data_IF_340961128534
#
_entry.id   IF_340961128534
#
_cell.length_a   1.000
_cell.length_b   1.000
_cell.length_c   1.000
_cell.angle_alpha   90.00
_cell.angle_beta   90.00
_cell.angle_gamma   90.00
#
_symmetry.space_group_name_H-M   'P 1'
#
loop_
_entity.id
_entity.type
_entity.pdbx_description
1 polymer ?
#
# COMPACT_ATOMS: atom_id res chain seq x y z
N UNK A 1 -1.19 -0.69 7.04
CA UNK A 1 -0.32 -0.42 6.03
C UNK A 1 0.27 1.01 6.75
N UNK A 2 -0.29 1.64 7.72
CA UNK A 2 1.10 3.06 8.46
C UNK A 2 2.31 2.45 8.84
N UNK A 3 2.12 1.05 9.35
CA UNK A 3 4.15 0.03 9.54
C UNK A 3 4.54 -0.28 8.86
N UNK A 4 4.31 0.18 7.64
CA UNK A 4 5.21 -0.83 6.75
C UNK A 4 6.80 -0.08 6.90
N UNK A 5 7.46 -0.83 6.75
CA UNK A 5 8.83 -0.74 6.88
C UNK A 5 9.37 -0.60 8.11
N UNK A 6 8.47 -0.35 9.29
CA UNK A 6 8.66 -0.63 10.73
C UNK A 6 9.24 -2.37 11.20
N UNK A 7 9.10 -3.12 10.20
CA UNK A 7 9.62 -4.18 9.76
C UNK A 7 10.33 -4.60 8.76
N UNK A 8 11.65 -5.27 8.28
CA UNK A 8 11.64 -5.74 7.28
C UNK A 8 10.97 -6.81 6.21
N UNK A 9 10.46 -5.38 5.27
CA UNK A 9 9.81 -6.26 4.06
C UNK A 9 9.81 -7.26 3.43
N UNK A 10 11.70 -7.53 3.67
CA UNK A 10 12.14 -9.00 2.80
C UNK A 10 12.76 -9.97 3.72
N UNK A 11 12.68 -9.56 5.07
CA UNK A 11 12.56 -10.46 5.99
C UNK A 11 11.58 -11.70 5.84
N UNK A 12 12.26 -13.19 5.70
CA UNK A 12 11.38 -14.64 5.44
C UNK A 12 10.42 -14.53 6.44
N UNK A 13 10.45 -13.69 7.47
CA UNK A 13 9.49 -13.70 8.96
C UNK A 13 8.50 -12.82 8.35
N UNK A 14 8.06 -12.24 7.32
CA UNK A 14 7.36 -10.89 7.07
C UNK A 14 6.13 -11.54 6.11
N UNK A 15 5.16 -11.66 7.25
CA UNK A 15 3.81 -12.12 6.27
C UNK A 15 2.80 -11.14 5.47
N UNK A 16 3.04 -9.81 5.47
CA UNK A 16 2.63 -8.98 4.83
C UNK A 16 1.83 -8.12 5.34
N UNK A 17 0.73 -7.14 5.02
CA UNK A 17 -0.21 -6.63 4.99
C UNK A 17 -1.39 -7.39 6.04
N UNK A 18 -1.91 -7.02 7.04
CA UNK A 18 -3.56 -7.36 7.86
C UNK A 18 -4.40 -6.68 7.52
N UNK A 19 -5.56 -7.27 7.21
CA UNK A 19 -6.79 -6.57 7.03
C UNK A 19 -7.44 -6.63 5.45
N UNK A 20 -8.38 -6.12 5.62
CA UNK A 20 -8.91 -6.22 3.96
C UNK A 20 -8.31 -6.16 2.81
N UNK A 21 -6.93 -5.42 2.33
CA UNK A 21 -6.50 -5.83 1.14
C UNK A 21 -4.96 -6.41 1.65
N UNK A 22 -5.20 -7.50 2.94
CA UNK A 22 -3.81 -8.20 3.46
C UNK A 22 -4.02 -9.32 2.75
N UNK A 23 -2.31 -9.77 3.17
CA UNK A 23 -2.05 -11.12 2.70
C UNK A 23 -3.17 -12.42 3.33
N UNK A 24 -3.42 -13.20 2.67
CA UNK A 24 -4.04 -14.50 3.10
C UNK A 24 -3.14 -15.04 4.41
N UNK A 25 -1.96 -15.12 4.11
CA UNK A 25 -0.87 -15.03 5.31
C UNK A 25 -1.01 -14.30 6.37
N UNK A 26 -1.04 -13.42 6.52
CA UNK A 26 -1.12 -12.61 7.62
C UNK A 26 -2.53 -12.76 7.99
N UNK A 27 -3.45 -12.68 7.29
CA UNK A 27 -5.19 -12.87 7.95
C UNK A 27 -5.24 -14.57 8.44
N UNK A 28 -5.27 -15.02 8.00
CA UNK A 28 -5.02 -16.59 8.67
C UNK A 28 -4.06 -16.47 10.22
N UNK A 29 -2.52 -15.90 9.82
CA UNK A 29 -1.48 -16.24 10.88
C UNK A 29 -2.38 -15.44 12.28
N UNK A 30 -3.06 -14.43 11.56
CA UNK A 30 -3.55 -13.67 12.80
C UNK A 30 -4.76 -14.15 13.45
N UNK A 31 -5.65 -15.22 12.57
CA UNK A 31 -6.61 -16.06 12.76
C UNK A 31 -6.66 -16.97 13.86
N UNK A 32 -5.55 -17.63 13.80
CA UNK A 32 -4.75 -18.75 14.42
C UNK A 32 -4.02 -18.81 15.40
N UNK A 33 -3.21 -17.25 15.68
CA UNK A 33 -2.36 -17.31 16.84
C UNK A 33 -2.76 -17.41 18.48
N UNK A 34 -2.17 -17.40 19.37
CA UNK A 34 -2.47 -17.83 21.07
C UNK A 34 -2.14 -16.48 21.36
N UNK A 35 -1.06 -15.55 20.62
CA UNK A 35 -0.55 -14.45 20.94
C UNK A 35 -0.82 -13.40 19.95
N UNK A 36 -1.64 -12.37 20.10
CA UNK A 36 -1.09 -11.28 19.41
C UNK A 36 -0.21 -9.94 19.94
N UNK A 37 0.84 -9.96 19.66
CA UNK A 37 1.34 -8.62 20.14
C UNK A 37 1.08 -7.49 19.26
N UNK A 38 0.27 -6.29 19.50
CA UNK A 38 -0.15 -5.71 18.23
C UNK A 38 0.76 -4.22 19.34
N UNK A 39 1.32 -3.41 18.21
CA UNK A 39 2.05 -2.39 18.43
C UNK A 39 1.98 -0.97 18.02
N UNK A 40 1.60 -0.33 18.54
CA UNK A 40 1.38 1.19 17.95
C UNK A 40 -0.12 1.48 16.48
N UNK A 41 -1.02 -0.20 17.24
CA UNK A 41 -1.94 -0.03 16.31
C UNK A 41 -3.42 0.21 16.47
N UNK A 42 -4.59 1.07 16.26
CA UNK A 42 -5.41 1.35 16.27
C UNK A 42 -6.95 0.25 16.14
N UNK A 43 -6.74 -0.77 15.55
CA UNK A 43 -7.65 -1.84 15.54
C UNK A 43 -8.94 -0.98 14.45
N UNK A 44 -8.22 -0.19 13.33
CA UNK A 44 -9.29 0.39 12.55
C UNK A 44 -10.34 -0.58 11.68
N UNK A 45 -11.24 -0.71 11.44
CA UNK A 45 -12.42 -1.03 10.62
C UNK A 45 -11.89 -1.92 9.50
N UNK A 46 -10.59 -1.46 8.81
CA UNK A 46 -10.16 -1.93 7.56
C UNK A 46 -8.78 -2.72 7.97
N UNK A 47 -8.89 -3.02 9.47
CA UNK A 47 -7.91 -4.11 9.57
C UNK A 47 -8.63 -5.26 10.71
N UNK A 48 -9.96 -4.97 11.27
CA UNK A 48 -10.38 -5.84 11.76
C UNK A 48 -11.32 -6.45 11.23
N UNK A 49 -12.35 -6.37 10.71
CA UNK A 49 -13.60 -6.78 9.68
C UNK A 49 -14.88 -6.84 10.65
N UNK A 50 -14.55 -7.80 11.09
CA UNK A 50 -15.66 -7.93 12.70
C UNK A 50 -15.03 -8.30 13.89
N UNK A 51 -15.48 -7.36 14.69
CA UNK A 51 -14.47 -7.09 16.27
C UNK A 51 -14.90 -8.26 16.98
N UNK A 52 -16.00 -8.99 16.95
CA UNK A 52 -16.03 -10.15 18.02
C UNK A 52 -15.17 -11.18 17.30
N UNK A 53 -14.76 -11.48 16.36
CA UNK A 53 -14.64 -12.67 15.89
C UNK A 53 -12.62 -12.66 15.35
N UNK A 54 -12.03 -11.75 15.27
CA UNK A 54 -10.95 -10.65 15.64
C UNK A 54 -9.89 -11.26 16.20
N UNK A 55 -9.31 -13.02 16.12
CA UNK A 55 -8.40 -13.45 16.78
C UNK A 55 -8.53 -13.53 18.03
N UNK A 56 -10.18 -13.63 18.38
CA UNK A 56 -11.07 -14.41 19.78
C UNK A 56 -10.17 -15.74 20.57
N UNK A 57 -9.29 -15.99 19.88
CA UNK A 57 -9.00 -16.87 20.45
C UNK A 57 -7.63 -16.89 21.38
N UNK A 58 -7.04 -15.83 20.68
CA UNK A 58 -6.06 -15.08 21.42
C UNK A 58 -5.11 -14.29 22.69
N UNK A 59 -4.81 -14.65 23.13
CA UNK A 59 -4.36 -13.21 24.30
C UNK A 59 -3.85 -11.96 23.49
N UNK A 60 -4.56 -11.01 23.72
CA UNK A 60 -3.80 -9.85 23.07
C UNK A 60 -2.86 -8.79 23.99
N UNK A 61 -2.10 -8.76 23.66
CA UNK A 61 -1.10 -7.51 24.17
C UNK A 61 -1.05 -6.44 23.51
N UNK A 62 -1.37 -5.10 23.70
CA UNK A 62 -1.23 -3.96 22.69
C UNK A 62 -0.01 -2.68 23.71
N UNK A 63 0.86 -2.36 22.65
CA UNK A 63 1.77 -1.43 23.20
C UNK A 63 1.46 -0.05 22.16
N UNK A 64 0.96 0.96 23.11
CA UNK A 64 0.73 2.32 22.51
C UNK A 64 1.27 3.50 23.34
N UNK A 65 1.06 4.61 22.45
CA UNK A 65 1.76 5.53 23.42
C UNK A 65 0.28 6.40 23.66
N UNK A 66 -0.43 6.21 23.07
CA UNK A 66 -1.88 6.84 23.60
C UNK A 66 -3.30 5.83 24.35
N UNK A 67 -3.33 6.37 25.13
CA UNK A 67 -3.89 5.78 26.45
C UNK A 67 -5.65 5.19 26.04
N UNK A 68 -6.18 6.45 24.81
CA UNK A 68 -7.51 6.56 24.65
C UNK A 68 -7.16 5.53 23.34
N UNK A 69 -6.42 4.88 23.03
CA UNK A 69 -6.20 3.53 22.01
C UNK A 69 -6.53 2.55 22.67
N UNK A 70 -6.23 2.21 24.21
CA UNK A 70 -6.46 0.91 24.53
C UNK A 70 -7.87 0.36 24.95
N UNK A 71 -8.20 -0.97 24.44
CA UNK A 71 -9.86 -1.46 24.66
C UNK A 71 -10.88 0.09 23.94
N UNK A 72 -10.68 0.35 22.77
CA UNK A 72 -11.57 1.40 22.07
C UNK A 72 -12.32 0.96 21.07
N UNK A 73 -11.60 -0.36 20.26
CA UNK A 73 -12.43 -0.86 19.08
C UNK A 73 -12.47 -2.30 19.52
N UNK A 74 -11.50 -3.22 20.23
CA UNK A 74 -11.80 -4.75 20.97
C UNK A 74 -10.66 -4.46 22.11
N UNK A 75 -11.26 -5.55 23.30
CA UNK A 75 -10.63 -5.49 23.98
C UNK A 75 -9.60 -6.71 24.17
N UNK A 76 -8.51 -5.84 24.51
CA UNK A 76 -7.15 -6.33 24.87
C UNK A 76 -7.43 -7.24 26.00
N UNK A 77 -6.25 -8.23 25.91
CA UNK A 77 -5.47 -9.01 27.50
C UNK A 77 -4.68 -8.20 28.61
N UNK A 78 -3.94 -7.52 28.00
CA UNK A 78 -3.20 -6.62 28.51
C UNK A 78 -1.99 -5.45 27.91
N UNK A 79 -1.99 -4.16 28.31
CA UNK A 79 -1.41 -3.88 27.61
C UNK A 79 -0.48 -2.54 28.44
N UNK A 80 0.44 -1.96 27.45
CA UNK A 80 1.52 -0.94 27.93
C UNK A 80 1.67 0.36 27.47
N UNK A 81 1.79 1.35 28.20
CA UNK A 81 1.06 2.71 27.54
C UNK A 81 2.72 3.02 27.61
N UNK A 82 3.29 3.69 26.52
CA UNK A 82 4.51 4.54 26.61
C UNK A 82 5.05 4.55 24.95
N UNK A 83 6.31 5.04 24.87
CA UNK A 83 7.22 5.02 23.71
C UNK A 83 7.67 3.55 23.46
N UNK A 84 7.27 2.83 22.31
CA UNK A 84 7.29 1.07 21.99
C UNK A 84 9.14 0.86 22.00
N UNK A 85 10.25 2.18 21.65
CA UNK A 85 11.15 1.68 21.79
C UNK A 85 11.94 1.29 23.63
N UNK A 86 11.32 1.99 24.43
CA UNK A 86 11.29 1.98 25.76
C UNK A 86 10.86 0.88 25.90
N UNK A 87 9.64 0.18 25.50
CA UNK A 87 9.05 -0.89 25.89
C UNK A 87 9.83 -2.10 25.48
N UNK A 88 10.13 -2.13 24.27
CA UNK A 88 11.15 -3.51 23.98
C UNK A 88 12.56 -3.15 23.95
N UNK A 89 12.91 -2.34 24.36
CA UNK A 89 14.04 -2.33 25.42
C UNK A 89 14.17 -3.14 26.59
N UNK A 90 13.29 -2.85 27.56
CA UNK A 90 12.52 -3.45 28.40
C UNK A 90 12.25 -5.05 28.20
N UNK A 91 11.45 -5.65 27.44
CA UNK A 91 11.05 -6.43 27.46
C UNK A 91 12.43 -7.41 27.01
N UNK A 92 12.61 -7.04 25.93
CA UNK A 92 14.28 -8.28 25.57
C UNK A 92 15.41 -8.53 26.20
N UNK A 93 15.50 -7.19 27.65
CA UNK A 93 16.55 -8.18 28.34
C UNK A 93 15.69 -8.60 29.46
N UNK A 94 14.42 -9.35 29.14
CA UNK A 94 13.88 -10.54 30.28
C UNK A 94 13.34 -11.35 29.21
N UNK A 95 13.10 -11.64 27.70
CA UNK A 95 12.93 -12.48 27.31
C UNK A 95 14.65 -13.64 26.89
N UNK A 96 13.99 -14.74 27.47
CA UNK A 96 14.73 -15.98 26.43
C UNK A 96 14.32 -15.98 24.98
N UNK A 97 15.55 -16.57 24.49
CA UNK A 97 15.12 -16.93 23.34
C UNK A 97 13.95 -18.43 23.42
N UNK A 98 13.37 -18.51 22.32
CA UNK A 98 12.34 -19.95 22.74
C UNK A 98 12.19 -20.37 21.10
N UNK A 99 11.68 -21.41 20.95
CA UNK A 99 11.60 -21.95 19.41
C UNK A 99 10.40 -22.04 19.59
N UNK A 100 10.09 -21.25 18.15
CA UNK A 100 8.96 -21.00 17.46
C UNK A 100 8.49 -21.82 16.50
N UNK A 101 9.91 -22.76 15.87
CA UNK A 101 10.16 -22.76 14.55
C UNK A 101 8.82 -23.36 14.11
N UNK A 102 7.91 -24.51 14.69
CA UNK A 102 6.24 -24.91 14.16
C UNK A 102 5.55 -24.37 13.69
N UNK A 103 5.31 -23.40 14.25
CA UNK A 103 3.89 -22.28 14.39
C UNK A 103 5.14 -20.93 13.00
N UNK A 104 6.16 -20.76 13.06
CA UNK A 104 6.29 -20.10 11.68
C UNK A 104 6.32 -20.91 10.46
N UNK A 105 6.68 -21.98 9.93
CA UNK A 105 6.73 -22.68 9.35
C UNK A 105 4.97 -23.24 8.85
N UNK A 106 3.77 -23.39 10.23
CA UNK A 106 2.61 -23.04 9.51
C UNK A 106 2.31 -22.45 9.23
N UNK A 107 2.50 -20.88 9.56
CA UNK A 107 2.37 -19.29 8.65
C UNK A 107 2.73 -19.58 7.65
N UNK A 108 3.91 -19.79 6.99
CA UNK A 108 4.54 -19.37 6.38
C UNK A 108 3.85 -20.87 5.23
N UNK A 109 3.66 -21.91 5.42
CA UNK A 109 2.77 -22.47 4.30
C UNK A 109 1.86 -22.06 4.06
N UNK A 110 1.21 -20.96 4.55
CA UNK A 110 -0.09 -19.92 3.64
C UNK A 110 0.64 -19.20 2.67
N UNK A 111 1.85 -18.68 3.04
CA UNK A 111 2.23 -18.00 2.05
C UNK A 111 2.83 -18.56 0.64
N UNK A 112 3.06 -20.18 0.97
CA UNK A 112 3.06 -21.05 -0.60
C UNK A 112 1.71 -21.36 -1.28
N UNK A 113 0.92 -21.50 -0.12
CA UNK A 113 -0.70 -21.78 -0.89
C UNK A 113 -1.00 -20.91 -1.66
N UNK A 114 -1.13 -19.58 -0.88
CA UNK A 114 -2.11 -18.53 -1.15
C UNK A 114 -1.03 -17.09 -1.69
N UNK A 115 -0.05 -17.36 -2.22
CA UNK A 115 0.78 -16.53 -3.29
C UNK A 115 -0.03 -15.10 -3.34
N UNK A 116 0.75 -13.82 -3.21
CA UNK A 116 0.31 -12.63 -4.40
C UNK A 116 0.03 -12.94 -5.60
N UNK A 117 -0.66 -13.04 -6.56
CA UNK A 117 -0.26 -13.51 -7.60
C UNK A 117 -1.59 -12.39 -8.77
N UNK A 118 -1.19 -12.04 -9.47
CA UNK A 118 -1.98 -11.14 -10.86
C UNK A 118 -1.64 -11.37 -12.12
N UNK A 119 -2.29 -11.32 -13.06
CA UNK A 119 -2.02 -11.55 -14.21
C UNK A 119 -0.85 -10.59 -14.97
N UNK A 120 -0.07 -12.06 -15.54
CA UNK A 120 1.50 -11.34 -16.27
C UNK A 120 1.33 -11.10 -17.63
N UNK A 121 0.53 -11.05 -18.06
CA UNK A 121 -0.15 -10.57 -19.65
C UNK A 121 -1.02 -9.23 -19.41
N UNK A 122 0.41 -8.07 -20.44
CA UNK A 122 -0.47 -6.87 -20.34
C UNK A 122 0.06 -5.45 -19.19
N UNK A 123 0.39 -4.83 -19.45
CA UNK A 123 0.49 -3.79 -17.93
C UNK A 123 -0.87 -3.33 -17.05
N UNK A 124 -0.16 -4.41 -15.79
CA UNK A 124 -1.06 -3.86 -14.48
C UNK A 124 -0.62 -2.77 -13.84
N UNK A 125 -1.22 -2.64 -12.45
CA UNK A 125 -1.25 -2.08 -11.15
C UNK A 125 -0.07 -2.94 -10.38
N UNK A 126 0.04 -4.29 -9.96
CA UNK A 126 1.21 -4.69 -9.26
C UNK A 126 1.93 -4.73 -10.21
N UNK A 127 2.61 -4.85 -11.38
CA UNK A 127 3.14 -5.30 -12.21
C UNK A 127 4.27 -3.95 -12.25
N UNK A 128 3.96 -2.66 -12.10
CA UNK A 128 4.23 -1.66 -12.40
C UNK A 128 4.99 -1.36 -10.97
N UNK A 129 4.19 -1.77 -10.10
CA UNK A 129 4.90 -1.69 -8.44
C UNK A 129 6.04 -2.87 -8.41
N UNK A 130 6.20 -3.57 -8.93
CA UNK A 130 7.47 -4.77 -8.75
C UNK A 130 8.13 -4.32 -9.55
N UNK A 131 8.23 -3.75 -10.87
CA UNK A 131 9.03 -3.26 -11.16
C UNK A 131 9.99 -2.17 -10.72
N UNK A 132 9.11 -0.96 -9.75
CA UNK A 132 9.55 0.19 -9.19
C UNK A 132 10.59 -0.63 -8.56
N UNK A 133 9.81 -1.63 -7.60
CA UNK A 133 11.07 -1.92 -6.25
C UNK A 133 12.41 -3.08 -6.87
N UNK A 134 11.81 -3.23 -8.23
CA UNK A 134 13.35 -4.41 -9.06
C UNK A 134 14.26 -3.03 -9.06
N UNK A 135 13.37 -2.00 -10.55
CA UNK A 135 14.40 -1.01 -10.62
C UNK A 135 15.05 -0.12 -10.02
N UNK A 136 14.37 -0.24 -8.52
CA UNK A 136 14.81 1.10 -7.56
C UNK A 136 15.92 0.31 -6.70
N UNK A 137 15.87 -1.27 -6.59
CA UNK A 137 16.74 -2.62 -5.77
C UNK A 137 16.09 -1.59 -4.34
N UNK A 138 14.57 -1.15 -4.40
CA UNK A 138 13.94 -1.00 -3.12
C UNK A 138 14.24 0.03 -2.34
N UNK A 139 14.86 1.26 -2.93
CA UNK A 139 15.72 2.35 -2.56
C UNK A 139 14.87 3.58 -2.38
N UNK A 140 13.82 3.54 -3.33
CA UNK A 140 13.22 4.83 -3.56
C UNK A 140 12.18 5.27 -2.27
N UNK A 141 11.79 6.09 -1.74
CA UNK A 141 10.86 6.59 -1.12
C UNK A 141 9.43 6.74 -1.78
N UNK A 142 8.28 5.80 -1.55
CA UNK A 142 7.39 5.88 -2.42
C UNK A 142 6.14 6.27 -1.69
N UNK A 143 5.46 7.15 -2.55
CA UNK A 143 4.74 7.67 -2.15
C UNK A 143 3.30 7.64 -2.89
N UNK A 144 2.25 7.88 -1.90
CA UNK A 144 0.92 6.94 -2.49
C UNK A 144 -0.17 7.69 -2.56
N UNK A 145 -0.81 8.36 -3.73
CA UNK A 145 -2.45 8.36 -3.39
C UNK A 145 -3.25 7.31 -2.87
N UNK A 146 -4.77 7.73 -3.17
CA UNK A 146 -5.37 6.86 -2.19
C UNK A 146 -6.36 6.04 -3.30
N UNK A 147 -6.27 4.61 -3.17
CA UNK A 147 -7.25 4.12 -4.34
C UNK A 147 -6.38 2.58 -4.55
N UNK A 148 -6.92 1.79 -5.55
CA UNK A 148 -6.47 0.76 -5.61
C UNK A 148 -4.90 0.55 -5.99
N UNK A 149 -4.46 1.82 -6.62
CA UNK A 149 -2.95 1.80 -6.65
C UNK A 149 -1.84 2.01 -5.14
N UNK A 150 -2.70 2.82 -4.37
CA UNK A 150 -2.33 2.80 -2.86
C UNK A 150 -2.04 1.72 -2.55
N UNK A 151 -2.96 0.17 -2.26
CA UNK A 151 -2.68 -1.10 -1.96
C UNK A 151 -1.82 -1.70 -2.46
N UNK A 152 -1.42 -1.54 -3.96
CA UNK A 152 -0.64 -2.46 -4.67
C UNK A 152 0.71 -2.01 -4.62
N UNK A 153 0.83 -1.18 -4.19
CA UNK A 153 1.88 0.02 -3.70
C UNK A 153 2.19 -0.91 -2.23
N UNK A 154 1.65 -1.21 -1.48
CA UNK A 154 1.31 -1.86 0.27
C UNK A 154 1.79 -3.41 -0.22
N UNK A 155 0.68 -3.75 -1.28
CA UNK A 155 1.47 -5.14 -1.11
C UNK A 155 2.76 -5.87 -2.17
N UNK A 156 2.57 -5.06 -3.37
CA UNK A 156 4.05 -5.48 -3.89
C UNK A 156 5.43 -4.61 -3.84
N UNK A 157 5.50 -3.71 -3.06
CA UNK A 157 6.69 -3.04 -2.84
C UNK A 157 6.97 -3.49 -1.29
N UNK A 158 8.33 -4.15 -1.42
CA UNK A 158 9.30 -4.73 -0.50
C UNK A 158 9.50 -3.33 0.52
N UNK A 159 9.43 -3.48 1.59
CA UNK A 159 9.54 -1.78 2.42
C UNK A 159 10.53 -2.28 3.62
N UNK A 160 11.80 -2.46 3.20
CA UNK A 160 13.00 -2.64 4.23
C UNK A 160 13.19 -1.78 5.20
N UNK A 161 12.69 -0.06 4.81
CA UNK A 161 13.42 0.75 5.43
C UNK A 161 12.31 1.33 6.61
N UNK A 162 12.10 2.36 7.55
CA UNK A 162 10.99 3.07 8.02
C UNK A 162 11.07 4.41 7.35
N UNK A 163 9.84 4.80 6.46
CA UNK A 163 9.47 6.25 6.64
C UNK A 163 10.07 6.51 5.08
N UNK A 164 10.05 5.05 4.46
CA UNK A 164 10.08 5.15 3.23
C UNK A 164 8.72 4.90 1.96
N UNK A 165 7.62 4.71 2.87
CA UNK A 165 6.40 4.89 2.73
C UNK A 165 5.24 6.14 3.21
N UNK A 166 5.20 7.14 1.90
CA UNK A 166 4.41 8.67 2.55
C UNK A 166 2.86 8.14 2.46
N UNK A 167 1.97 8.00 2.82
CA UNK A 167 0.68 7.93 2.32
C UNK A 167 -0.68 8.33 3.61
N UNK A 168 -1.67 8.88 2.77
CA UNK A 168 -2.86 9.21 3.43
C UNK A 168 -3.57 7.58 4.44
N UNK A 169 -2.89 6.65 4.72
CA UNK A 169 -3.84 5.95 5.45
C UNK A 169 -4.74 5.63 6.27
N UNK A 170 -4.54 7.27 7.37
CA UNK A 170 -5.73 7.13 8.55
C UNK A 170 -6.99 7.56 7.44
N UNK A 171 -6.73 9.44 6.91
CA UNK A 171 -7.54 9.27 6.42
C UNK A 171 -8.45 9.08 5.15
N UNK A 172 -7.07 8.92 4.65
CA UNK A 172 -7.48 8.16 2.76
C UNK A 172 -8.15 9.57 2.08
N UNK A 173 -7.34 10.76 2.12
CA UNK A 173 -7.09 11.99 1.72
C UNK A 173 -6.70 11.84 -0.05
N UNK A 174 -7.44 11.73 -1.09
CA UNK A 174 -6.91 11.90 -2.19
C UNK A 174 -6.40 13.55 -2.51
N UNK A 175 -5.31 13.06 -3.83
CA UNK A 175 -4.53 14.15 -3.63
C UNK A 175 -3.92 14.63 -2.96
N UNK A 176 -3.18 13.64 -2.05
CA UNK A 176 -2.01 14.36 -0.61
C UNK A 176 -1.09 13.76 -1.67
N UNK A 177 -0.40 12.67 -2.32
CA UNK A 177 0.43 12.19 -3.21
C UNK A 177 1.19 13.28 -3.55
N UNK A 178 0.60 14.14 -4.34
CA UNK A 178 1.67 14.80 -5.39
C UNK A 178 2.70 15.78 -4.43
N UNK A 179 1.72 16.52 -3.85
CA UNK A 179 2.41 17.64 -2.62
C UNK A 179 3.15 16.89 -1.19
N UNK A 180 2.93 15.70 -1.29
CA UNK A 180 3.59 14.67 -0.19
C UNK A 180 5.13 14.44 -1.00
N UNK A 181 5.06 14.16 -2.11
CA UNK A 181 6.11 14.18 -3.31
C UNK A 181 7.35 15.11 -3.21
N UNK A 182 6.58 16.24 -3.69
CA UNK A 182 7.44 17.45 -3.38
C UNK A 182 8.14 17.74 -2.23
N UNK A 183 7.33 17.61 -1.08
CA UNK A 183 8.10 17.62 -0.11
C UNK A 183 9.31 16.82 0.62
N UNK A 184 9.55 15.25 -0.06
CA UNK A 184 9.73 14.54 -0.10
C UNK A 184 10.64 14.14 -0.61
N UNK A 185 10.76 15.16 -2.29
CA UNK A 185 11.96 15.27 -2.81
C UNK A 185 13.05 16.48 -2.32
N UNK A 186 12.35 17.16 -2.29
CA UNK A 186 12.57 18.50 -1.52
C UNK A 186 13.68 18.24 -0.15
N UNK A 187 13.29 17.27 0.68
CA UNK A 187 14.16 17.25 1.74
C UNK A 187 14.75 15.51 1.79
N UNK A 188 14.59 15.21 0.78
CA UNK A 188 15.70 14.30 0.34
C UNK A 188 15.94 14.13 -1.34
N UNK A 189 17.15 15.34 -1.43
CA UNK A 189 17.39 15.72 -2.62
C UNK A 189 18.31 14.36 -3.93
N UNK A 190 18.87 13.52 -3.09
CA UNK A 190 19.50 12.53 -3.08
C UNK A 190 19.16 11.32 -3.48
N UNK A 191 17.91 11.55 -3.29
CA UNK A 191 16.97 9.89 -3.15
C UNK A 191 15.86 9.57 -4.21
N UNK A 192 15.92 8.88 -4.81
CA UNK A 192 14.37 8.92 -5.80
C UNK A 192 13.17 8.38 -4.72
N UNK A 193 12.39 9.54 -5.26
CA UNK A 193 11.16 10.03 -4.55
C UNK A 193 9.90 9.74 -5.70
N UNK A 194 9.06 8.61 -5.83
CA UNK A 194 8.31 8.17 -6.86
C UNK A 194 6.74 8.05 -6.06
N UNK A 195 6.25 8.55 -6.89
CA UNK A 195 4.41 9.09 -6.12
C UNK A 195 3.51 7.79 -7.12
N UNK A 196 2.73 7.40 -6.75
CA UNK A 196 1.88 6.67 -7.45
C UNK A 196 0.92 6.72 -7.26
N UNK A 197 0.10 7.38 -8.21
CA UNK A 197 -1.49 7.82 -8.23
C UNK A 197 -2.22 7.12 -9.24
N UNK A 198 -3.46 6.89 -8.83
CA UNK A 198 -4.33 7.21 -9.61
C UNK A 198 -5.05 8.91 -10.53
N UNK A 199 -5.27 8.62 -11.90
CA UNK A 199 -5.97 9.62 -12.40
C UNK A 199 -6.94 10.63 -12.21
N UNK A 200 -8.03 9.95 -10.99
CA UNK A 200 -8.68 10.47 -10.61
C UNK A 200 -7.97 11.36 -9.28
N UNK A 201 -7.14 10.41 -8.54
CA UNK A 201 -6.05 11.26 -7.08
C UNK A 201 -5.35 12.56 -8.28
N UNK A 202 -4.68 12.16 -9.34
CA UNK A 202 -3.85 13.23 -9.53
C UNK A 202 -4.35 14.79 -9.88
N UNK A 203 -5.76 14.33 -10.89
CA UNK A 203 -6.36 15.35 -10.94
C UNK A 203 -7.16 16.44 -9.70
N UNK A 204 -7.04 16.01 -8.36
CA UNK A 204 -7.16 16.84 -6.98
C UNK A 204 -5.76 17.98 -7.06
N UNK A 205 -5.15 17.48 -7.04
CA UNK A 205 -3.91 18.61 -6.71
C UNK A 205 -3.16 18.83 -8.32
N UNK A 206 -3.18 18.22 -9.17
CA UNK A 206 -2.01 18.10 -10.68
C UNK A 206 -1.26 19.68 -10.70
N UNK A 207 -2.11 20.85 -10.65
CA UNK A 207 -1.56 22.17 -10.25
C UNK A 207 0.15 22.30 -9.57
N UNK A 208 0.17 21.59 -8.53
CA UNK A 208 1.50 21.37 -7.91
C UNK A 208 2.33 20.72 -8.62
N UNK A 209 2.32 20.40 -9.81
CA UNK A 209 2.97 19.64 -11.09
C UNK A 209 3.89 20.93 -11.30
N UNK A 210 3.53 21.94 -11.81
CA UNK A 210 3.82 23.47 -12.31
C UNK A 210 5.11 23.86 -10.67
N UNK A 211 4.60 23.33 -9.88
CA UNK A 211 5.78 23.88 -8.43
C UNK A 211 6.59 22.98 -8.44
N UNK A 212 6.58 21.56 -8.66
CA UNK A 212 7.60 20.80 -9.14
C UNK A 212 8.42 21.29 -9.89
N UNK A 213 8.43 21.26 -11.36
CA UNK A 213 8.92 22.04 -12.72
C UNK A 213 9.39 23.02 -12.02
N UNK A 214 8.95 24.50 -11.42
CA UNK A 214 9.45 24.98 -11.16
C UNK A 214 10.78 24.93 -10.31
N UNK A 215 10.80 24.50 -9.22
CA UNK A 215 11.72 23.96 -8.34
C UNK A 215 12.73 22.66 -8.84
N UNK A 216 11.99 22.65 -10.46
CA UNK A 216 13.69 21.39 -10.75
C UNK A 216 13.63 20.07 -9.92
N UNK A 217 12.42 19.25 -9.71
CA UNK A 217 12.57 18.51 -8.66
C UNK A 217 12.50 17.15 -9.47
N UNK A 218 13.28 16.13 -9.45
CA UNK A 218 13.38 15.09 -10.26
C UNK A 218 13.02 13.93 -9.63
N UNK A 219 11.57 14.31 -9.28
CA UNK A 219 10.74 13.16 -8.83
C UNK A 219 9.80 12.52 -9.84
N UNK A 220 9.70 11.39 -9.93
CA UNK A 220 8.73 10.61 -11.02
C UNK A 220 7.29 10.15 -10.15
N UNK A 221 6.29 10.92 -11.10
CA UNK A 221 4.70 10.76 -11.44
C UNK A 221 4.21 9.99 -11.87
N UNK A 222 3.43 8.56 -11.68
CA UNK A 222 3.45 7.28 -12.07
C UNK A 222 1.82 7.04 -12.09
N UNK A 223 1.08 7.65 -12.99
CA UNK A 223 -0.45 7.19 -12.82
C UNK A 223 -0.67 6.02 -13.73
N UNK A 224 -1.53 5.40 -12.38
CA UNK A 224 -2.08 4.43 -12.70
C UNK A 224 -3.36 4.47 -13.44
N UNK A 225 -3.97 4.45 -14.71
CA UNK A 225 -4.48 5.61 -15.29
C UNK A 225 -5.88 4.31 -15.96
N UNK A 226 -6.69 3.49 -15.29
CA UNK A 226 -7.91 2.85 -15.95
C UNK A 226 -8.92 3.58 -15.97
N UNK A 227 -9.14 5.08 -16.32
CA UNK A 227 -10.12 5.63 -16.46
C UNK A 227 -11.36 5.58 -15.71
N UNK A 228 -11.39 5.21 -14.37
CA UNK A 228 -12.36 4.91 -13.31
C UNK A 228 -11.55 5.74 -11.94
N UNK A 229 -12.57 5.54 -10.66
CA UNK A 229 -12.13 5.84 -9.73
C UNK A 229 -12.58 4.01 -9.36
N UNK A 230 -11.31 3.40 -9.59
CA UNK A 230 -11.31 2.09 -9.41
C UNK A 230 -11.43 1.18 -8.16
N UNK A 231 -11.09 2.01 -7.16
CA UNK A 231 -11.82 1.23 -5.62
C UNK A 231 -13.02 1.35 -5.49
N UNK A 232 -13.62 2.77 -5.85
CA UNK A 232 -15.21 2.50 -5.66
C UNK A 232 -16.03 1.63 -6.53
N UNK A 233 -15.52 1.50 -8.24
CA UNK A 233 -15.58 0.51 -9.03
C UNK A 233 -15.78 -0.95 -8.52
N UNK A 234 -14.56 -1.11 -8.36
CA UNK A 234 -14.56 -2.78 -7.18
C UNK A 234 -15.47 -2.93 -6.36
N UNK A 235 -15.70 -1.95 -5.68
CA UNK A 235 -17.26 -2.12 -4.22
C UNK A 235 -18.13 -2.52 -5.03
N UNK A 236 -18.22 -1.42 -6.00
CA UNK A 236 -19.84 -1.63 -6.84
C UNK A 236 -19.99 -3.09 -7.85
N UNK A 237 -18.68 -3.42 -7.93
CA UNK A 237 -18.74 -4.56 -8.93
C UNK A 237 -19.18 -5.98 -7.80
N UNK A 238 -18.45 -5.86 -6.67
CA UNK A 238 -18.60 -7.01 -5.64
C UNK A 238 -19.70 -7.56 -4.80
N UNK A 239 -20.16 -5.89 -4.52
CA UNK A 239 -21.57 -5.32 -3.19
C UNK A 239 -22.74 -5.14 -3.96
N UNK A 240 -22.53 -4.26 -5.16
CA UNK A 240 -23.82 -3.26 -5.68
C UNK A 240 -23.91 -4.22 -6.92
N UNK A 241 -23.66 -5.49 -7.37
CA UNK A 241 -24.76 -6.12 -8.60
C UNK A 241 -24.21 -5.97 -9.82
N UNK A 242 -23.28 -4.84 -10.02
CA UNK A 242 -22.34 -3.99 -10.76
C UNK A 242 -23.16 -2.74 -10.96
N UNK A 243 -24.09 -2.35 -10.02
CA UNK A 243 -24.73 -0.90 -10.66
C UNK A 243 -23.52 0.18 -10.25
N UNK A 244 -23.01 0.49 -11.45
CA UNK A 244 -22.05 1.82 -11.36
C UNK A 244 -22.50 2.78 -11.58
N UNK A 245 -22.26 3.64 -10.73
CA UNK A 245 -22.63 4.99 -10.45
C UNK A 245 -21.33 6.31 -9.99
N UNK A 246 -21.07 7.28 -11.23
CA UNK A 246 -20.46 8.45 -10.84
C UNK A 246 -18.60 7.59 -11.23
N UNK A 247 -19.10 6.47 -11.31
CA UNK A 247 -17.35 5.91 -11.49
C UNK A 247 -16.18 6.13 -12.63
N UNK A 248 -16.71 6.73 -13.87
CA UNK A 248 -16.15 6.67 -14.78
C UNK A 248 -15.59 7.95 -15.24
N UNK A 249 -14.42 8.25 -15.52
CA UNK A 249 -13.54 9.32 -15.99
C UNK A 249 -13.34 9.29 -17.01
N UNK A 250 -14.33 9.70 -18.27
CA UNK A 250 -14.25 9.70 -19.61
C UNK A 250 -13.55 11.40 -20.24
N UNK A 251 -13.70 11.90 -19.31
CA UNK A 251 -13.42 13.32 -19.77
C UNK A 251 -12.86 14.07 -20.80
N UNK A 252 -11.43 12.87 -21.10
CA UNK A 252 -10.97 13.35 -22.17
C UNK A 252 -9.40 14.10 -21.67
N UNK A 253 -9.04 14.13 -20.40
CA UNK A 253 -7.55 14.87 -20.12
C UNK A 253 -6.73 13.96 -20.59
N UNK A 254 -5.65 14.70 -21.48
CA UNK A 254 -4.43 14.15 -21.54
C UNK A 254 -3.50 14.44 -20.86
N UNK A 255 -3.02 13.74 -20.06
CA UNK A 255 -2.37 13.91 -19.10
C UNK A 255 -0.93 14.03 -19.30
N UNK A 256 -0.17 13.37 -20.40
CA UNK A 256 0.89 13.93 -21.14
C UNK A 256 1.21 15.24 -21.21
N UNK A 257 0.02 15.74 -22.29
CA UNK A 257 -0.10 17.30 -22.61
C UNK A 257 -0.02 18.25 -21.48
N UNK A 258 -0.83 18.14 -20.40
CA UNK A 258 -1.09 18.51 -19.56
C UNK A 258 -0.02 18.34 -18.56
N UNK A 259 0.68 17.66 -18.41
CA UNK A 259 1.89 17.62 -17.61
C UNK A 259 3.00 18.44 -18.54
N UNK A 260 3.82 18.74 -19.45
CA UNK A 260 4.76 18.87 -20.36
C UNK A 260 4.31 20.26 -20.35
N UNK A 261 2.63 20.82 -20.52
CA UNK A 261 2.14 22.11 -20.39
C UNK A 261 2.92 23.08 -19.42
N UNK A 262 2.84 21.99 -18.03
CA UNK A 262 3.37 22.21 -16.52
C UNK A 262 5.22 22.21 -16.40
N UNK A 263 5.52 22.46 -17.42
CA UNK A 263 6.79 22.01 -17.48
C UNK A 263 7.31 20.71 -17.00
N UNK A 264 7.22 19.45 -17.24
CA UNK A 264 7.35 17.90 -16.94
C UNK A 264 7.80 17.59 -18.21
N UNK A 265 8.60 16.21 -17.78
CA UNK A 265 8.99 15.69 -19.06
C UNK A 265 7.67 14.42 -19.03
N UNK A 266 6.91 14.23 -20.15
CA UNK A 266 5.76 13.08 -19.69
C UNK A 266 5.89 11.98 -20.95
N UNK A 267 5.34 10.84 -20.20
CA UNK A 267 4.94 9.55 -21.47
C UNK A 267 3.74 8.70 -21.12
N UNK A 268 3.15 8.44 -22.42
CA UNK A 268 2.34 7.44 -21.58
C UNK A 268 2.71 6.18 -22.51
N UNK A 269 2.33 4.91 -21.37
CA UNK A 269 2.73 3.40 -21.66
C UNK A 269 1.82 2.81 -22.07
N UNK A 270 1.86 1.58 -22.62
CA UNK A 270 0.55 0.80 -22.75
C UNK A 270 0.86 -0.66 -22.38
N UNK A 271 2.27 -1.01 -21.97
CA UNK A 271 3.24 -2.34 -22.45
C UNK A 271 4.18 -2.47 -21.25
N UNK A 272 4.67 -3.17 -20.95
CA UNK A 272 5.43 -3.37 -19.81
C UNK A 272 7.05 -3.08 -20.39
N UNK A 273 7.40 -3.32 -21.57
CA UNK A 273 8.20 -2.76 -22.03
C UNK A 273 8.77 -1.07 -22.28
N UNK A 274 7.41 -0.50 -22.56
CA UNK A 274 7.29 0.73 -22.53
C UNK A 274 7.21 1.25 -21.42
N UNK A 275 6.59 0.74 -20.22
CA UNK A 275 6.86 1.26 -19.02
C UNK A 275 8.58 1.09 -18.03
N UNK A 276 9.02 -0.03 -18.04
CA UNK A 276 10.61 -0.31 -18.28
C UNK A 276 11.52 0.81 -19.26
N UNK A 277 11.13 1.16 -20.28
CA UNK A 277 12.03 1.86 -20.79
C UNK A 277 11.62 3.20 -20.13
N UNK A 278 10.57 3.66 -19.99
CA UNK A 278 9.71 5.39 -19.20
C UNK A 278 10.85 4.87 -18.29
N UNK A 279 10.31 4.23 -17.31
CA UNK A 279 10.74 4.24 -15.83
C UNK A 279 12.63 4.49 -16.07
N UNK A 280 13.21 3.81 -16.68
CA UNK A 280 14.77 3.97 -16.96
C UNK A 280 14.94 5.01 -17.50
N UNK A 281 14.01 6.21 -18.02
CA UNK A 281 14.46 7.63 -18.63
C UNK A 281 14.23 8.33 -17.56
N UNK A 282 13.16 7.94 -16.46
CA UNK A 282 12.76 8.94 -15.44
C UNK A 282 13.68 8.87 -13.88
N UNK A 283 14.54 7.33 -14.21
CA UNK A 283 15.29 7.51 -13.18
C UNK A 283 16.60 8.53 -13.44
N UNK A 284 16.88 9.01 -15.02
CA UNK A 284 18.15 9.64 -15.17
C UNK A 284 17.50 11.01 -15.12
N UNK A 285 15.65 11.62 -14.85
CA UNK A 285 15.94 12.72 -15.01
C UNK A 285 16.38 13.56 -14.55
N UNK A 286 16.47 14.92 -14.20
CA UNK A 286 16.64 16.64 -13.66
C UNK A 286 15.85 17.21 -13.05
N UNK A 287 14.42 16.77 -13.96
CA UNK A 287 13.41 17.81 -14.14
C UNK A 287 11.82 16.52 -13.55
N UNK A 288 10.67 16.97 -13.14
CA UNK A 288 9.40 16.05 -13.00
C UNK A 288 9.15 15.32 -14.02
N UNK A 289 9.09 13.93 -14.19
CA UNK A 289 8.90 13.04 -14.87
C UNK A 289 7.00 12.36 -14.89
N UNK A 290 6.45 12.27 -15.29
CA UNK A 290 5.39 12.02 -15.58
C UNK A 290 4.98 10.52 -16.18
N UNK A 291 4.52 9.61 -15.87
CA UNK A 291 3.98 8.21 -16.41
C UNK A 291 2.79 8.17 -16.40
N UNK A 292 2.26 8.34 -17.55
CA UNK A 292 0.54 7.81 -17.86
C UNK A 292 0.53 6.30 -18.24
N UNK A 293 0.25 5.38 -17.29
CA UNK A 293 0.27 4.22 -17.17
C UNK A 293 -1.26 3.47 -17.35
N UNK A 294 -1.37 3.26 -18.94
CA UNK A 294 -3.03 2.62 -19.42
C UNK A 294 -2.88 1.30 -18.74
N UNK A 295 -3.78 0.86 -18.10
CA UNK A 295 -4.65 -0.26 -17.34
C UNK A 295 -5.73 -0.48 -17.49
N UNK A 296 -6.38 -2.10 -17.54
CA UNK A 296 -7.40 -2.47 -17.46
C UNK A 296 -8.49 -1.37 -16.78
N UNK A 297 -9.18 -1.28 -16.91
CA UNK A 297 -10.75 -0.86 -15.67
C UNK A 297 -11.50 -1.45 -14.77
N UNK A 298 -10.97 -3.06 -15.20
CA UNK A 298 -11.65 -3.78 -14.29
C UNK A 298 -10.49 -4.43 -13.36
N UNK A 299 -9.36 -4.25 -14.02
CA UNK A 299 -8.32 -4.43 -12.82
C UNK A 299 -8.28 -4.40 -11.18
N UNK A 300 -8.54 -5.13 -10.24
CA UNK A 300 -9.01 -5.24 -8.75
C UNK A 300 -7.85 -5.35 -8.21
N UNK A 301 -7.81 -5.28 -7.03
CA UNK A 301 -6.80 -5.36 -5.56
C UNK A 301 -7.02 -6.81 -4.80
N UNK A 302 -6.63 -7.95 -4.86
CA UNK A 302 -6.73 -9.20 -4.43
C UNK A 302 -5.25 -9.35 -3.29
N UNK A 303 -5.75 -10.12 -2.40
CA UNK A 303 -6.90 -10.47 -1.73
C UNK A 303 -7.67 -9.31 -1.35
N UNK A 304 -9.11 -9.77 -1.31
CA UNK A 304 -9.52 -8.18 -0.03
C UNK A 304 -10.91 -9.48 0.63
N UNK A 305 -10.64 -8.82 1.74
CA UNK A 305 -12.17 -9.34 2.90
C UNK A 305 -13.00 -8.36 2.91
N UNK A 306 -14.55 -8.86 3.03
CA UNK A 306 -15.19 -7.89 2.57
C UNK A 306 -15.98 -6.92 3.58
N UNK A 307 -16.38 -5.88 4.03
CA UNK A 307 -16.62 -5.31 5.38
C UNK A 307 -17.31 -6.35 6.23
N UNK A 308 -17.33 -6.21 7.51
CA UNK A 308 -17.93 -6.79 8.62
C UNK A 308 -17.92 -8.12 8.37
N UNK A 309 -17.20 -8.66 7.20
CA UNK A 309 -17.17 -10.39 7.20
C UNK A 309 -16.00 -11.33 8.20
N UNK A 310 -15.33 -12.35 8.13
CA UNK A 310 -15.02 -13.34 8.78
C UNK A 310 -13.39 -12.70 8.02
N UNK A 311 -12.17 -12.26 9.09
CA UNK A 311 -10.98 -11.85 8.15
C UNK A 311 -10.07 -13.38 7.95
N UNK A 312 -11.02 -14.23 7.76
CA UNK A 312 -10.39 -15.65 7.07
C UNK A 312 -10.86 -15.88 5.20
N UNK A 313 -12.40 -15.09 5.48
CA UNK A 313 -13.63 -15.07 4.24
C UNK A 313 -12.90 -14.40 3.18
N UNK A 314 -11.91 -14.87 2.39
CA UNK A 314 -11.23 -13.96 1.40
C UNK A 314 -12.52 -14.08 0.56
N UNK A 315 -13.11 -13.18 -0.83
CA UNK A 315 -13.35 -13.21 -1.79
C UNK A 315 -12.60 -14.20 -2.79
N UNK A 316 -12.91 -15.02 -3.78
CA UNK A 316 -11.86 -16.29 -4.41
C UNK A 316 -10.76 -15.37 -4.94
N UNK A 317 -10.13 -16.16 -5.04
CA UNK A 317 -8.16 -15.83 -5.40
C UNK A 317 -8.22 -16.46 -7.02
N UNK A 318 -9.13 -17.03 -7.26
CA UNK A 318 -8.90 -17.83 -8.87
C UNK A 318 -9.77 -16.62 -9.69
N UNK A 319 -8.49 -16.21 -10.28
CA UNK A 319 -8.96 -15.32 -11.31
C UNK A 319 -9.30 -16.50 -12.74
N UNK A 320 -10.64 -16.88 -12.24
CA UNK A 320 -11.05 -17.22 -13.61
C UNK A 320 -12.05 -16.55 -14.97
#
# INVERSE_FOLDING_TARGET
LMGKGAYDGTSDNYTGMLGMHGTKTSNLGVSECDLLIAIGTRFSDRVLGNPKKFADQAKILQFDVDAAEINKNIRVTSSVIGDVKEILTRINKKLTQLDHNSWVEHVLAYAKTFPLTYHKEGLSGPFVIEKIYEMTKGNAIMVTEVGQHQMWAAQYYKYSKPRTLLTSGGLGTMGYGLGAAIGAQTANPDRTVVNIAGDGCFRMNMNELATASREKLPLIEVIINNHVLGMVRQWQTLFYEKHYSATVLDDGVDYVKLSEAMGATARRVKTQEEFEKAFADALKSKTPFVIDCIIDSDDKVWPMVAPVSYTHLTLPTKLE
#
